data_IF_568745871049
#
_entry.id   IF_568745871049
#
_cell.length_a   1.000
_cell.length_b   1.000
_cell.length_c   1.000
_cell.angle_alpha   90.00
_cell.angle_beta   90.00
_cell.angle_gamma   90.00
#
_symmetry.space_group_name_H-M   'P 1'
#
loop_
_entity.id
_entity.type
_entity.pdbx_description
1 polymer ?
#
# COMPACT_ATOMS: atom_id res chain seq x y z
N UNK A 1 -6.85 5.47 -3.28
CA UNK A 1 -8.19 5.78 -2.33
C UNK A 1 -7.63 3.89 -1.24
N UNK A 2 -8.57 4.01 -0.19
CA UNK A 2 -8.11 3.65 0.65
C UNK A 2 -8.52 1.67 0.48
N UNK A 3 -8.27 1.01 1.17
CA UNK A 3 -8.48 -0.88 1.50
C UNK A 3 -10.08 -0.75 1.32
N UNK A 4 -10.78 0.07 2.55
CA UNK A 4 -12.21 -0.08 2.57
C UNK A 4 -12.82 0.40 1.20
N UNK A 5 -12.16 1.15 0.79
CA UNK A 5 -12.89 1.78 -0.41
C UNK A 5 -12.51 0.89 -1.76
N UNK A 6 -11.88 0.32 -1.51
CA UNK A 6 -11.20 -0.93 -2.74
C UNK A 6 -12.10 -2.14 -2.90
N UNK A 7 -11.95 -2.32 -1.42
CA UNK A 7 -12.89 -3.79 -1.30
C UNK A 7 -14.75 -3.07 -1.58
N UNK A 8 -14.61 -2.31 -1.65
CA UNK A 8 -16.75 -1.78 -1.57
C UNK A 8 -16.84 -1.13 -3.19
N UNK A 9 -15.86 -0.98 -3.75
CA UNK A 9 -15.96 -0.50 -5.28
C UNK A 9 -15.26 -1.90 -6.08
N UNK A 10 -14.90 -3.02 -5.86
CA UNK A 10 -14.26 -3.92 -6.37
C UNK A 10 -15.26 -5.74 -6.16
N UNK A 11 -15.98 -5.43 -4.91
CA UNK A 11 -17.11 -6.41 -4.16
C UNK A 11 -15.99 -7.16 -3.87
N UNK A 12 -14.47 -7.41 -3.57
CA UNK A 12 -13.63 -8.21 -2.81
C UNK A 12 -13.77 -8.53 -1.41
N UNK A 13 -13.89 -9.79 -0.60
CA UNK A 13 -13.62 -9.79 1.09
C UNK A 13 -12.25 -9.33 0.99
N UNK A 14 -11.82 -9.18 2.14
CA UNK A 14 -10.79 -9.44 2.87
C UNK A 14 -9.75 -10.59 2.88
N UNK A 15 -10.55 -11.45 2.30
CA UNK A 15 -9.40 -12.90 1.57
C UNK A 15 -8.76 -12.66 0.68
N UNK A 16 -9.82 -12.32 -0.53
CA UNK A 16 -9.73 -12.42 -1.59
C UNK A 16 -8.07 -11.23 -1.80
N UNK A 17 -8.65 -9.88 -1.15
CA UNK A 17 -7.56 -8.85 -0.95
C UNK A 17 -6.03 -9.49 -0.50
N UNK A 18 -5.67 -10.17 0.95
CA UNK A 18 -5.00 -11.02 1.03
C UNK A 18 -4.45 -12.14 0.22
N UNK A 19 -4.97 -12.63 -0.55
CA UNK A 19 -4.71 -13.94 -1.13
C UNK A 19 -3.76 -12.98 -2.63
N UNK A 20 -4.38 -11.93 -3.26
CA UNK A 20 -3.84 -11.26 -4.03
C UNK A 20 -2.27 -10.38 -3.88
N UNK A 21 -2.41 -10.41 -2.47
CA UNK A 21 -0.82 -9.39 -2.07
C UNK A 21 0.02 -10.46 -1.48
N UNK A 22 -0.38 -11.75 -1.44
CA UNK A 22 -0.24 -12.80 -1.07
C UNK A 22 0.44 -12.38 0.67
N UNK A 23 -0.64 -12.16 1.23
CA UNK A 23 -0.68 -11.58 3.08
C UNK A 23 -1.59 -12.61 3.65
N UNK A 24 -1.65 -12.78 5.08
CA UNK A 24 -2.67 -13.60 5.99
C UNK A 24 -3.89 -12.69 6.10
N UNK A 25 -4.94 -13.01 5.91
CA UNK A 25 -5.89 -12.07 5.83
C UNK A 25 -6.12 -11.25 6.92
N UNK A 26 -5.54 -11.98 8.39
CA UNK A 26 -5.57 -11.01 9.62
C UNK A 26 -5.04 -9.89 9.68
N UNK A 27 -3.98 -10.01 8.45
CA UNK A 27 -2.80 -8.63 8.20
C UNK A 27 -4.07 -7.76 7.66
N UNK A 28 -4.57 -7.82 6.62
CA UNK A 28 -5.10 -6.81 6.02
C UNK A 28 -6.67 -6.39 6.70
N UNK A 29 -7.03 -7.14 7.77
CA UNK A 29 -8.28 -6.82 8.84
C UNK A 29 -7.47 -5.65 9.86
N UNK A 30 -6.49 -6.16 10.46
CA UNK A 30 -5.64 -5.14 11.23
C UNK A 30 -5.65 -4.09 11.04
N UNK A 31 -4.89 -3.84 9.56
CA UNK A 31 -4.51 -3.01 8.69
C UNK A 31 -5.73 -1.81 8.47
N UNK A 32 -7.31 -2.55 7.96
CA UNK A 32 -8.58 -1.39 7.81
C UNK A 32 -9.21 -1.51 9.44
N UNK A 33 -8.64 -2.14 10.17
CA UNK A 33 -9.15 -1.31 11.58
C UNK A 33 -7.88 -0.94 12.17
N UNK A 34 -7.35 -0.14 11.55
CA UNK A 34 -6.58 0.61 12.29
C UNK A 34 -5.57 -0.05 13.60
N UNK A 35 -5.52 -0.91 13.42
CA UNK A 35 -5.40 -1.98 14.71
C UNK A 35 -3.64 -2.36 14.52
N UNK A 36 -3.08 -1.62 13.87
CA UNK A 36 -1.38 -2.10 13.10
C UNK A 36 -1.19 -1.01 12.20
N UNK A 37 0.29 -0.83 11.95
CA UNK A 37 1.06 0.02 11.06
C UNK A 37 1.28 -0.89 9.82
N UNK A 38 1.45 -0.86 8.88
CA UNK A 38 2.24 -0.87 8.15
C UNK A 38 3.71 -0.42 8.20
N UNK A 39 4.32 -1.84 7.89
CA UNK A 39 5.83 -1.57 7.64
C UNK A 39 5.86 -0.71 6.21
N UNK A 40 7.21 -0.68 5.71
CA UNK A 40 7.58 -0.14 4.23
C UNK A 40 7.97 -1.18 3.13
N UNK A 41 7.79 -2.52 3.67
CA UNK A 41 7.60 -3.58 2.53
C UNK A 41 6.34 -3.84 2.53
N UNK A 42 5.66 -3.94 3.92
CA UNK A 42 4.29 -3.95 3.43
C UNK A 42 3.26 -3.50 2.50
N UNK A 43 3.55 -2.10 2.76
CA UNK A 43 3.12 -0.89 1.99
C UNK A 43 3.34 -1.40 0.43
N UNK A 44 4.20 -1.26 0.10
CA UNK A 44 4.65 -1.55 -1.08
C UNK A 44 4.26 -2.79 -1.36
N UNK A 45 4.02 -3.94 -1.01
CA UNK A 45 3.39 -5.68 -1.51
C UNK A 45 1.98 -4.95 -1.25
N UNK A 46 1.23 -4.70 -0.67
CA UNK A 46 -0.18 -3.57 -0.99
C UNK A 46 -0.20 -3.51 -2.26
N UNK A 47 0.86 -2.23 -2.08
CA UNK A 47 0.31 -1.10 -3.68
C UNK A 47 -0.12 -2.43 -4.82
N UNK A 48 1.63 -3.19 -4.91
CA UNK A 48 1.63 -4.04 -5.86
C UNK A 48 0.49 -4.89 -6.14
N UNK A 49 0.42 -6.14 -5.01
CA UNK A 49 -0.82 -6.83 -5.21
C UNK A 49 -2.22 -6.22 -5.81
N UNK A 50 -2.11 -4.89 -5.55
CA UNK A 50 -3.52 -4.15 -5.95
C UNK A 50 -3.22 -3.78 -7.05
N UNK A 51 -2.27 -3.82 -7.86
CA UNK A 51 -2.19 -3.29 -9.12
C UNK A 51 -2.22 -1.44 -9.35
N UNK A 52 -1.53 -0.54 -7.77
CA UNK A 52 -1.70 0.76 -7.69
C UNK A 52 -2.90 1.34 -7.51
N UNK A 53 -4.31 0.53 -7.63
CA UNK A 53 -5.17 1.10 -6.79
C UNK A 53 -5.38 1.51 -5.61
N UNK A 54 -4.96 0.60 -4.76
CA UNK A 54 -4.47 1.34 -3.22
C UNK A 54 -3.15 1.51 -3.29
N UNK A 55 -2.64 3.17 -2.96
CA UNK A 55 -1.43 3.24 -2.65
C UNK A 55 -1.11 2.85 -1.33
N UNK A 56 0.24 2.63 -1.29
CA UNK A 56 1.23 2.67 -0.03
C UNK A 56 1.01 3.64 1.15
N UNK A 57 0.73 5.18 0.56
CA UNK A 57 0.60 6.51 0.90
C UNK A 57 -0.53 6.43 2.24
N UNK A 58 -1.88 5.63 1.60
CA UNK A 58 -2.86 5.46 2.01
C UNK A 58 -3.24 4.53 3.32
N UNK A 59 -2.26 3.86 3.33
CA UNK A 59 -2.04 2.52 4.39
C UNK A 59 -1.92 3.06 5.70
N UNK A 60 -2.27 3.00 6.75
CA UNK A 60 -1.84 3.40 8.19
C UNK A 60 -0.29 3.35 8.60
N UNK A 61 0.77 4.03 8.01
CA UNK A 61 2.07 4.46 8.22
C UNK A 61 2.12 5.19 9.31
N UNK A 62 3.56 5.02 10.36
CA UNK A 62 3.98 5.87 11.15
C UNK A 62 4.74 6.40 10.51
N UNK A 63 5.22 7.60 11.42
CA UNK A 63 5.83 8.52 10.69
C UNK A 63 6.84 8.18 9.77
N UNK A 64 7.84 7.20 10.53
CA UNK A 64 8.96 7.33 9.89
C UNK A 64 8.57 6.33 8.71
N UNK A 65 8.16 5.46 8.76
CA UNK A 65 7.20 4.24 7.73
C UNK A 65 7.40 5.70 6.17
N UNK A 66 6.57 6.73 6.76
CA UNK A 66 6.05 7.91 5.74
C UNK A 66 7.31 8.33 5.45
N UNK A 67 8.14 9.06 5.66
CA UNK A 67 9.06 9.37 5.54
C UNK A 67 10.08 8.80 4.45
N UNK A 68 10.34 7.31 4.94
CA UNK A 68 11.21 6.03 4.04
C UNK A 68 10.12 5.98 2.49
N UNK A 69 9.12 6.29 2.80
CA UNK A 69 8.35 5.90 1.24
C UNK A 69 8.72 7.25 0.42
N UNK A 70 8.06 8.77 1.34
CA UNK A 70 8.80 9.90 0.42
C UNK A 70 10.47 9.74 -0.30
N UNK A 71 10.78 9.21 0.60
CA UNK A 71 12.52 9.43 0.40
C UNK A 71 12.38 8.66 -0.83
N UNK A 72 12.22 6.86 -0.53
CA UNK A 72 12.10 6.37 -2.22
C UNK A 72 11.29 6.37 -3.40
N UNK A 73 10.52 7.25 -2.88
CA UNK A 73 10.10 7.66 -4.33
C UNK A 73 10.38 9.28 -5.05
N UNK A 74 11.42 9.71 -4.26
CA UNK A 74 11.99 10.63 -4.71
C UNK A 74 13.28 10.64 -5.12
N UNK A 75 13.99 9.34 -4.98
CA UNK A 75 14.84 8.44 -5.73
C UNK A 75 14.21 7.90 -7.15
N UNK A 76 12.99 7.45 -6.85
CA UNK A 76 12.59 6.52 -8.07
C UNK A 76 11.98 7.41 -9.18
N UNK A 77 11.80 8.91 -9.30
CA UNK A 77 11.62 9.60 -10.51
C UNK A 77 13.08 9.44 -10.71
N UNK A 78 13.20 8.99 -12.23
CA UNK A 78 14.30 8.87 -13.26
C UNK A 78 14.44 10.49 -13.32
N UNK A 79 15.62 11.18 -13.59
CA UNK A 79 15.60 12.36 -13.87
C UNK A 79 15.40 12.34 -15.93
N UNK A 80 13.84 12.62 -16.18
CA UNK A 80 13.16 12.57 -17.17
C UNK A 80 13.39 14.30 -17.54
N UNK A 81 14.92 14.55 -18.07
CA UNK A 81 15.26 15.75 -18.15
C UNK A 81 16.75 15.89 -18.60
N UNK A 82 17.06 15.43 -19.56
CA UNK A 82 18.52 16.09 -20.18
C UNK A 82 18.36 15.14 -21.96
N UNK A 83 16.88 15.67 -22.36
CA UNK A 83 18.28 15.73 -23.84
C UNK A 83 17.21 16.84 -24.43
N UNK A 84 17.96 17.49 -24.53
CA UNK A 84 18.02 18.28 -25.52
C UNK A 84 19.12 19.19 -26.46
#
# INVERSE_FOLDING_TARGET
MTLTQYEKVNGKSDVQVAEKCGLATSTINRLRRRRMHASLELSLQIERGLDGDVRAEELPLTPETRAALAALRLQMVPAQGTAA
#
